data_IF_916816625428
#
_entry.id   IF_916816625428
#
_cell.length_a   1.000
_cell.length_b   1.000
_cell.length_c   1.000
_cell.angle_alpha   90.00
_cell.angle_beta   90.00
_cell.angle_gamma   90.00
#
_symmetry.space_group_name_H-M   'P 1'
#
loop_
_entity.id
_entity.type
_entity.pdbx_description
1 polymer ?
#
# COMPACT_ATOMS: atom_id res chain seq x y z
N UNK A 1 4.03 24.36 -59.42
CA UNK A 1 4.48 23.30 -58.62
C UNK A 1 3.49 23.22 -57.44
N UNK A 2 3.51 21.77 -57.59
CA UNK A 2 2.03 21.12 -56.26
C UNK A 2 2.24 21.10 -55.13
N UNK A 3 2.12 21.29 -53.90
CA UNK A 3 3.09 21.26 -52.87
C UNK A 3 2.12 19.68 -52.30
N UNK A 4 2.69 19.04 -51.98
CA UNK A 4 1.59 17.47 -51.07
C UNK A 4 2.09 17.92 -49.56
N UNK A 5 0.84 18.33 -48.75
CA UNK A 5 1.02 18.12 -47.30
C UNK A 5 1.10 16.95 -47.09
N UNK A 6 2.27 17.02 -46.48
CA UNK A 6 2.64 15.69 -45.69
C UNK A 6 1.80 15.85 -44.28
N UNK A 7 0.97 14.67 -43.70
CA UNK A 7 -0.09 14.81 -42.50
C UNK A 7 1.05 13.97 -41.53
N UNK A 8 1.19 14.42 -40.61
CA UNK A 8 2.02 13.43 -39.84
C UNK A 8 1.03 13.01 -38.79
N UNK A 9 1.32 11.33 -39.32
CA UNK A 9 0.35 10.72 -37.90
C UNK A 9 -0.20 11.48 -37.14
N UNK A 10 -1.34 10.94 -36.00
CA UNK A 10 -1.13 11.67 -34.86
C UNK A 10 -1.07 11.18 -33.85
N UNK A 11 0.02 11.89 -33.09
CA UNK A 11 0.67 11.65 -32.04
C UNK A 11 -0.39 10.79 -30.87
N UNK A 12 0.18 9.42 -30.95
CA UNK A 12 -0.43 8.20 -29.76
C UNK A 12 -0.21 8.90 -28.49
N UNK A 13 -1.22 9.44 -27.51
CA UNK A 13 -0.60 9.60 -25.99
C UNK A 13 -0.69 8.31 -25.59
N UNK A 14 0.86 8.19 -24.68
CA UNK A 14 0.89 6.80 -24.25
C UNK A 14 -0.02 6.92 -22.95
N UNK A 15 -0.52 5.31 -22.44
CA UNK A 15 -1.55 5.50 -21.97
C UNK A 15 -0.15 4.38 -20.52
N UNK A 16 -1.25 4.99 -19.37
CA UNK A 16 -0.77 4.13 -18.32
C UNK A 16 -1.22 2.77 -18.30
N UNK A 17 -0.31 1.73 -18.35
CA UNK A 17 -0.69 0.65 -17.98
C UNK A 17 -1.00 0.34 -16.11
N UNK A 18 -1.89 -0.27 -15.71
CA UNK A 18 -1.97 -0.82 -14.16
C UNK A 18 -1.53 -2.07 -13.90
N UNK A 19 -0.74 -2.01 -12.59
CA UNK A 19 -0.49 -3.42 -12.17
C UNK A 19 -1.50 -4.00 -11.11
N UNK A 20 -1.32 -5.35 -11.34
CA UNK A 20 -2.81 -6.11 -10.28
C UNK A 20 -1.87 -6.55 -8.97
N UNK A 21 -2.43 -6.57 -8.00
CA UNK A 21 -1.87 -7.70 -6.67
C UNK A 21 -1.24 -8.83 -7.45
N UNK A 22 -1.91 -9.51 -8.26
CA UNK A 22 -0.52 -11.02 -8.51
C UNK A 22 0.71 -10.52 -9.25
N UNK A 23 0.97 -9.87 -10.14
CA UNK A 23 1.57 -8.88 -10.79
C UNK A 23 2.56 -8.41 -9.96
N UNK A 24 2.06 -7.97 -8.85
CA UNK A 24 3.11 -6.93 -7.98
C UNK A 24 3.73 -8.08 -7.17
N UNK A 25 3.30 -8.99 -6.78
CA UNK A 25 4.16 -10.61 -6.28
C UNK A 25 5.07 -10.85 -7.29
N UNK A 26 4.34 -11.54 -8.30
CA UNK A 26 5.21 -11.83 -9.37
C UNK A 26 6.28 -11.05 -9.96
N UNK A 27 6.26 -9.78 -9.43
CA UNK A 27 7.77 -9.31 -9.47
C UNK A 27 8.75 -9.29 -8.33
N UNK A 28 8.04 -9.33 -7.45
CA UNK A 28 8.59 -9.46 -5.92
C UNK A 28 9.48 -11.14 -5.80
N UNK A 29 8.37 -12.23 -6.24
CA UNK A 29 9.09 -13.27 -6.75
C UNK A 29 10.14 -13.39 -7.97
N UNK A 30 10.09 -12.92 -8.94
CA UNK A 30 11.03 -13.22 -9.79
C UNK A 30 11.96 -11.93 -9.47
N UNK A 31 12.05 -11.47 -7.89
CA UNK A 31 13.71 -10.37 -7.88
C UNK A 31 13.46 -9.19 -8.30
N UNK A 32 12.54 -8.16 -9.10
CA UNK A 32 12.44 -6.95 -9.78
C UNK A 32 11.72 -6.25 -8.55
N UNK A 33 11.68 -6.50 -7.21
CA UNK A 33 11.43 -6.09 -6.31
C UNK A 33 11.79 -6.69 -4.85
N UNK A 34 11.89 -6.05 -4.48
CA UNK A 34 12.89 -6.59 -3.11
C UNK A 34 12.06 -5.90 -1.79
N UNK A 35 12.24 -6.31 -0.52
CA UNK A 35 11.86 -5.60 0.81
C UNK A 35 12.74 -4.04 1.41
N UNK A 36 14.12 -4.54 0.48
CA UNK A 36 14.49 -2.85 0.41
C UNK A 36 13.56 -1.40 -0.34
N UNK A 37 13.33 -2.42 -1.18
CA UNK A 37 12.12 -0.72 -2.49
C UNK A 37 11.19 -0.50 -1.55
N UNK A 38 10.53 -0.84 -0.56
CA UNK A 38 9.89 -0.20 0.10
C UNK A 38 8.73 0.19 -0.56
N UNK A 39 7.77 -0.25 -1.36
CA UNK A 39 6.90 0.14 -2.28
C UNK A 39 5.47 -0.44 -1.61
N UNK A 40 4.01 -0.19 -1.88
CA UNK A 40 2.88 -0.23 -1.96
C UNK A 40 2.35 -0.18 -3.42
N UNK A 41 1.24 -0.93 -3.46
CA UNK A 41 0.22 -1.10 -4.46
C UNK A 41 -0.79 -0.22 -4.45
N UNK A 42 -1.02 1.18 -5.23
CA UNK A 42 -2.07 2.01 -4.65
C UNK A 42 -3.09 2.23 -6.72
N UNK A 43 -4.26 1.78 -6.56
CA UNK A 43 -4.62 1.76 -7.87
C UNK A 43 -4.42 1.32 -9.09
N UNK A 44 -3.25 0.10 -8.69
CA UNK A 44 -2.44 -0.25 -9.85
C UNK A 44 -1.28 0.82 -10.12
N UNK A 45 -0.46 1.61 -9.30
CA UNK A 45 0.55 1.72 -9.60
C UNK A 45 1.40 1.43 -8.16
N UNK A 46 2.77 1.00 -8.75
CA UNK A 46 3.50 1.07 -7.53
C UNK A 46 4.18 2.74 -6.98
N UNK A 47 4.22 2.45 -5.50
CA UNK A 47 4.10 3.82 -4.85
C UNK A 47 5.48 3.41 -4.19
N UNK A 48 6.61 4.40 -3.86
CA UNK A 48 7.87 4.23 -3.33
C UNK A 48 7.43 4.99 -2.03
N UNK A 49 7.31 4.25 -0.60
CA UNK A 49 7.37 4.59 0.76
C UNK A 49 8.27 5.86 0.62
N UNK A 50 7.93 6.83 1.71
CA UNK A 50 9.11 8.00 1.82
C UNK A 50 9.80 7.48 3.03
N UNK A 51 11.18 7.62 2.90
CA UNK A 51 11.53 7.45 4.34
C UNK A 51 11.16 8.07 5.78
N UNK A 52 11.12 7.01 6.80
CA UNK A 52 10.51 6.87 7.98
C UNK A 52 11.40 8.14 8.58
N UNK A 53 10.66 9.31 9.15
CA UNK A 53 11.04 10.28 9.80
C UNK A 53 11.23 9.66 11.46
N UNK A 54 12.14 10.54 12.56
CA UNK A 54 11.73 10.35 14.24
C UNK A 54 10.38 10.49 14.50
N UNK A 55 9.80 11.51 14.06
CA UNK A 55 8.23 11.82 14.68
C UNK A 55 7.26 10.56 14.23
N UNK A 56 7.61 10.25 12.73
CA UNK A 56 6.45 8.81 12.14
C UNK A 56 6.81 7.88 13.28
N UNK A 57 8.34 7.37 13.45
CA UNK A 57 8.37 6.57 14.20
C UNK A 57 7.92 6.67 15.29
N UNK A 58 8.29 7.76 16.37
CA UNK A 58 7.84 7.72 17.79
C UNK A 58 6.31 7.61 18.18
N UNK A 59 5.27 8.43 16.54
CA UNK A 59 4.42 7.58 16.44
C UNK A 59 3.52 6.78 16.76
N UNK A 60 4.28 5.68 15.38
CA UNK A 60 4.39 4.30 15.64
C UNK A 60 4.14 3.72 16.81
N UNK A 61 5.51 3.91 17.17
CA UNK A 61 5.56 3.35 17.88
C UNK A 61 5.13 3.55 19.84
N UNK A 62 4.41 4.50 20.02
CA UNK A 62 3.24 4.81 20.54
C UNK A 62 1.95 3.90 20.43
N UNK A 63 1.59 3.85 19.48
CA UNK A 63 0.06 2.58 19.30
C UNK A 63 0.60 1.73 19.28
N UNK A 64 1.65 1.05 18.87
CA UNK A 64 2.71 -0.30 19.00
C UNK A 64 2.59 -0.82 20.81
N UNK A 65 2.87 0.37 21.59
CA UNK A 65 3.12 0.07 23.21
C UNK A 65 1.56 -0.21 23.88
N UNK A 66 0.72 0.99 23.25
CA UNK A 66 -0.50 1.10 24.08
C UNK A 66 -1.64 0.58 23.88
N UNK A 67 -2.41 0.45 22.39
CA UNK A 67 -3.00 0.09 22.25
C UNK A 67 -3.36 -1.83 22.35
N UNK A 68 -2.21 -2.76 21.76
CA UNK A 68 -2.58 -4.35 22.35
C UNK A 68 -2.98 -4.17 23.57
N UNK A 69 -2.83 -4.14 25.15
CA UNK A 69 -3.32 -4.23 25.99
C UNK A 69 -4.65 -3.36 26.16
N UNK A 70 -4.91 -2.31 25.38
CA UNK A 70 -6.85 -2.03 25.86
C UNK A 70 -7.39 -2.94 24.37
N UNK A 71 -7.15 -3.25 23.61
CA UNK A 71 -7.68 -4.09 22.76
C UNK A 71 -7.74 -5.49 22.79
N UNK A 72 -7.45 -6.23 23.45
CA UNK A 72 -6.92 -7.60 23.86
C UNK A 72 -8.54 -8.46 23.44
N UNK A 73 -8.47 -9.49 22.71
CA UNK A 73 -9.50 -10.28 22.35
C UNK A 73 -10.28 -9.51 21.79
N UNK A 74 -10.48 -8.09 21.17
CA UNK A 74 -11.19 -7.43 21.04
C UNK A 74 -11.10 -7.42 19.28
N UNK A 75 -9.77 -6.83 18.93
CA UNK A 75 -9.21 -6.39 18.01
C UNK A 75 -7.90 -6.55 17.81
N UNK A 76 -7.35 -6.80 16.64
CA UNK A 76 -6.02 -6.78 16.52
C UNK A 76 -5.45 -5.60 16.19
N UNK A 77 -4.29 -5.15 16.73
CA UNK A 77 -3.27 -4.19 16.16
C UNK A 77 -2.16 -4.94 15.36
N UNK A 78 -2.46 -3.79 14.19
CA UNK A 78 -1.66 -4.58 12.83
C UNK A 78 -0.69 -3.04 12.54
N UNK A 79 0.09 -3.02 12.84
CA UNK A 79 1.47 -2.07 12.58
C UNK A 79 2.14 -2.03 10.95
N UNK A 80 2.32 -1.72 10.27
CA UNK A 80 2.50 -1.14 8.70
C UNK A 80 3.01 -2.46 8.22
N UNK A 81 1.29 -3.25 7.95
CA UNK A 81 1.22 -4.74 7.33
C UNK A 81 0.43 -4.53 6.54
N UNK A 82 0.23 -4.60 5.43
CA UNK A 82 -0.42 -4.90 3.93
C UNK A 82 -1.85 -5.01 4.22
N UNK A 83 -2.84 -4.87 3.34
CA UNK A 83 -4.36 -4.74 3.43
C UNK A 83 -4.61 -4.88 2.41
N UNK A 84 -5.71 -6.13 1.71
CA UNK A 84 -5.58 -5.91 0.21
C UNK A 84 -6.97 -5.83 0.15
N UNK A 85 -7.17 -4.23 -0.51
CA UNK A 85 -8.87 -3.27 -0.35
C UNK A 85 -9.63 -3.93 -2.11
N UNK A 86 -8.66 -4.15 -2.95
CA UNK A 86 -8.61 -5.16 -4.20
C UNK A 86 -7.75 -5.79 -5.05
N UNK A 87 -7.92 -5.90 -6.12
CA UNK A 87 -7.41 -6.43 -7.11
C UNK A 87 -6.25 -5.84 -7.99
N UNK A 88 -6.22 -4.37 -7.58
CA UNK A 88 -4.94 -3.09 -7.46
C UNK A 88 -4.69 -2.32 -6.27
N UNK A 89 -5.04 -2.76 -5.75
CA UNK A 89 -4.76 -1.85 -4.07
C UNK A 89 -4.21 -2.56 -3.12
N UNK A 90 -3.50 -2.08 -2.63
CA UNK A 90 -2.86 -3.20 -1.41
C UNK A 90 -1.88 -2.23 -0.75
N UNK A 91 -2.40 -1.15 -0.01
CA UNK A 91 -1.92 -0.01 1.13
C UNK A 91 -1.00 -0.55 2.05
N UNK A 92 -0.13 -0.28 2.68
CA UNK A 92 0.79 -0.80 4.03
C UNK A 92 0.11 0.98 5.05
N UNK A 93 -0.81 0.44 5.73
CA UNK A 93 -1.03 1.58 6.89
C UNK A 93 0.16 1.78 7.82
N UNK A 94 -0.10 2.68 8.53
CA UNK A 94 0.76 2.75 9.79
C UNK A 94 -0.02 1.55 10.91
N UNK A 95 -1.03 2.04 11.05
CA UNK A 95 -1.75 1.07 12.17
C UNK A 95 -3.06 0.87 11.79
N UNK A 96 -3.85 -0.39 11.68
CA UNK A 96 -4.77 -0.65 11.87
C UNK A 96 -5.68 -1.37 12.62
N UNK A 97 -6.97 -1.57 12.97
CA UNK A 97 -7.08 -1.92 14.15
C UNK A 97 -8.44 -3.36 13.24
N UNK A 98 -8.05 -4.32 13.32
CA UNK A 98 -8.99 -5.22 12.38
C UNK A 98 -9.64 -6.04 13.30
N UNK A 99 -10.38 -6.40 12.78
CA UNK A 99 -11.48 -7.63 13.59
C UNK A 99 -10.51 -8.24 13.89
N UNK A 100 -10.99 -8.85 15.24
CA UNK A 100 -10.75 -10.46 16.04
C UNK A 100 -10.96 -11.39 14.91
N UNK A 101 -9.57 -12.00 14.88
CA UNK A 101 -9.65 -13.83 14.40
C UNK A 101 -8.45 -14.12 14.93
N UNK A 102 -8.68 -15.48 15.27
CA UNK A 102 -8.13 -16.71 15.74
C UNK A 102 -6.54 -17.26 15.34
N UNK A 103 -6.20 -16.67 13.84
CA UNK A 103 -6.04 -17.21 12.72
C UNK A 103 -4.71 -15.92 12.38
N UNK A 104 -5.15 -14.73 13.62
CA UNK A 104 -4.59 -13.68 13.06
C UNK A 104 -3.64 -13.46 11.90
N UNK A 105 -4.84 -13.48 10.56
CA UNK A 105 -5.03 -13.11 8.95
C UNK A 105 -3.97 -14.25 8.67
N UNK A 106 -3.57 -15.50 9.31
CA UNK A 106 -2.64 -15.94 8.60
C UNK A 106 -2.78 -17.09 7.19
N UNK A 107 -4.26 -16.53 7.42
CA UNK A 107 -4.64 -17.21 5.93
C UNK A 107 -4.71 -16.35 4.31
N UNK A 108 -4.55 -15.38 4.44
CA UNK A 108 -4.24 -14.05 3.97
C UNK A 108 -4.64 -13.04 4.30
N UNK A 109 -4.26 -11.60 3.64
CA UNK A 109 -4.44 -10.34 4.14
C UNK A 109 -5.43 -9.78 4.35
N UNK A 110 -5.87 -8.49 5.44
CA UNK A 110 -7.17 -8.62 5.90
C UNK A 110 -7.88 -7.82 4.59
N UNK A 111 -8.80 -7.80 4.59
CA UNK A 111 -9.34 -6.96 3.72
C UNK A 111 -10.48 -6.09 3.61
N UNK A 112 -11.30 -4.67 2.49
CA UNK A 112 -12.02 -3.60 3.73
C UNK A 112 -12.78 -4.04 4.45
N UNK A 113 -13.68 -5.24 4.68
CA UNK A 113 -14.56 -5.34 5.68
C UNK A 113 -14.21 -5.86 7.25
N UNK A 114 -12.78 -6.02 7.32
CA UNK A 114 -11.94 -6.60 8.64
C UNK A 114 -11.68 -5.05 9.28
N UNK A 115 -10.68 -3.92 8.41
CA UNK A 115 -10.48 -2.76 8.70
C UNK A 115 -11.22 -1.89 9.75
N UNK A 116 -11.26 -1.98 11.07
CA UNK A 116 -12.56 -1.38 12.07
C UNK A 116 -11.83 -0.12 12.17
N UNK A 117 -10.25 0.48 12.12
CA UNK A 117 -9.93 1.72 11.88
C UNK A 117 -8.64 1.42 11.09
N UNK A 118 -8.10 2.90 10.70
CA UNK A 118 -6.67 2.71 9.42
C UNK A 118 -5.91 4.19 10.26
N UNK A 119 -5.25 4.31 10.40
CA UNK A 119 -4.83 4.95 11.16
C UNK A 119 -3.08 5.54 10.34
N UNK A 120 -3.24 6.72 9.62
CA UNK A 120 -2.07 7.12 8.38
C UNK A 120 -1.02 8.23 9.50
N UNK A 121 0.14 8.08 9.81
CA UNK A 121 1.11 9.36 10.70
C UNK A 121 1.94 9.84 9.77
N UNK A 122 1.30 11.31 8.98
CA UNK A 122 1.84 11.95 8.49
C UNK A 122 3.10 13.14 9.05
N UNK A 123 4.33 13.31 8.66
CA UNK A 123 4.78 14.28 9.32
C UNK A 123 4.45 15.65 7.90
N UNK A 124 3.98 16.47 8.56
CA UNK A 124 3.64 17.53 7.18
C UNK A 124 5.52 18.78 7.50
N UNK A 125 6.25 18.46 7.27
CA UNK A 125 7.54 19.27 6.82
C UNK A 125 7.09 19.98 5.39
N UNK A 126 5.93 21.38 5.21
CA UNK A 126 6.16 21.61 3.61
C UNK A 126 7.52 22.56 3.22
#
# INVERSE_FOLDING_TARGET
MTTVAITAPPATVPTRRRFTAAEYYAMADAGVLSENDRVELLDGDLIVMPPIGDWHAASVNLFTNTLPAQLQGRAIVSIQNPTRLDDNSEPQPDVMLLRWRDDFYHSGHPGPGDVLLLIEVADTTV
#
